data_IF_851537439738
#
_entry.id   IF_851537439738
#
_cell.length_a   1.000
_cell.length_b   1.000
_cell.length_c   1.000
_cell.angle_alpha   90.00
_cell.angle_beta   90.00
_cell.angle_gamma   90.00
#
_symmetry.space_group_name_H-M   'P 1'
#
loop_
_entity.id
_entity.type
_entity.pdbx_description
1 polymer ?
#
# COMPACT_ATOMS: atom_id res chain seq x y z
N UNK A 1 5.43 7.13 -7.44
CA UNK A 1 4.72 6.06 -6.89
C UNK A 1 3.76 5.08 -8.05
N UNK A 2 3.52 4.34 -8.70
CA UNK A 2 3.40 3.61 -10.19
C UNK A 2 1.93 3.88 -9.61
N UNK A 3 1.21 4.17 -8.94
CA UNK A 3 -0.60 3.73 -8.52
C UNK A 3 -0.93 5.83 -8.22
N UNK A 4 -1.81 5.87 -9.03
CA UNK A 4 -2.41 6.79 -9.05
C UNK A 4 -3.76 7.31 -8.35
N UNK A 5 -4.17 6.25 -8.07
CA UNK A 5 -5.53 6.28 -7.38
C UNK A 5 -5.61 6.53 -5.69
N UNK A 6 -6.39 7.40 -5.70
CA UNK A 6 -6.67 8.09 -4.80
C UNK A 6 -7.25 7.51 -3.66
N UNK A 7 -7.86 6.63 -3.69
CA UNK A 7 -8.45 5.43 -2.48
C UNK A 7 -8.54 4.02 -3.23
N UNK A 8 -8.58 3.39 -2.23
CA UNK A 8 -7.94 2.05 -2.13
C UNK A 8 -8.87 0.79 -1.50
N UNK A 9 -9.76 0.59 -2.51
CA UNK A 9 -10.31 -0.68 -1.61
C UNK A 9 -9.90 -1.76 -2.16
N UNK A 10 -9.12 -2.82 -0.77
CA UNK A 10 -8.53 -3.92 -0.64
C UNK A 10 -7.36 -3.70 -0.12
N UNK A 11 -6.14 -4.80 -0.78
CA UNK A 11 -4.95 -4.71 0.06
C UNK A 11 -3.84 -3.47 -1.00
N UNK A 12 -2.95 -3.02 0.00
CA UNK A 12 -1.82 -2.08 -0.41
C UNK A 12 -0.47 -3.16 -0.28
N UNK A 13 0.65 -2.88 -1.32
CA UNK A 13 1.76 -3.61 -1.76
C UNK A 13 2.78 -2.71 -1.25
N UNK A 14 3.54 -2.80 -0.31
CA UNK A 14 4.26 -1.89 -0.12
C UNK A 14 6.06 -2.56 -0.15
N UNK A 15 6.82 -1.99 -1.00
CA UNK A 15 7.77 -2.60 -0.82
C UNK A 15 8.61 -2.35 0.41
N UNK A 16 9.55 -3.74 0.28
CA UNK A 16 10.57 -3.41 1.43
C UNK A 16 11.86 -2.62 1.84
N UNK A 17 11.80 -2.76 0.88
CA UNK A 17 13.64 -2.01 0.26
C UNK A 17 13.71 -0.79 -0.18
N UNK A 18 12.36 -0.25 -0.92
CA UNK A 18 12.76 1.02 -1.22
C UNK A 18 12.15 2.25 0.15
N UNK A 19 13.32 2.95 0.40
CA UNK A 19 13.54 3.90 1.52
C UNK A 19 13.48 5.19 1.12
N UNK A 20 13.75 5.50 0.60
CA UNK A 20 13.96 6.96 0.21
C UNK A 20 12.56 7.19 -0.30
N UNK A 21 11.53 6.29 -1.08
CA UNK A 21 10.31 6.76 -1.10
C UNK A 21 9.05 5.52 -1.08
N UNK A 22 8.92 5.29 -0.14
CA UNK A 22 7.66 4.94 0.27
C UNK A 22 6.61 3.75 -1.02
N UNK A 23 7.48 3.24 -1.78
CA UNK A 23 7.07 2.73 -2.59
C UNK A 23 5.63 1.64 -2.63
N UNK A 24 4.17 1.85 -2.71
CA UNK A 24 3.35 1.63 -3.07
C UNK A 24 2.54 1.26 -4.11
N UNK A 25 2.05 -0.16 -3.77
CA UNK A 25 1.09 -0.25 -4.96
C UNK A 25 0.01 -0.84 -4.76
N UNK A 26 -1.40 -0.72 -5.49
CA UNK A 26 -2.91 -1.44 -4.67
C UNK A 26 -2.81 -2.90 -5.58
N UNK A 27 -3.28 -3.95 -5.04
CA UNK A 27 -3.98 -4.66 -4.78
C UNK A 27 -3.64 -5.11 -7.25
N UNK A 28 -4.46 -4.40 -7.95
CA UNK A 28 -4.29 -4.33 -9.05
C UNK A 28 -3.49 -4.18 -10.00
N UNK A 29 -2.26 -2.83 -9.59
CA UNK A 29 -1.09 -2.64 -10.00
C UNK A 29 -0.39 -3.71 -9.64
N UNK A 30 0.34 -4.33 -8.51
CA UNK A 30 0.73 -5.58 -8.33
C UNK A 30 0.32 -6.73 -9.49
N UNK A 31 -0.91 -7.17 -9.06
CA UNK A 31 -1.15 -8.02 -9.71
C UNK A 31 -1.09 -8.00 -11.71
N UNK A 32 -1.06 -6.90 -11.82
CA UNK A 32 -0.78 -6.48 -13.33
C UNK A 32 1.28 -6.38 -13.36
N UNK A 33 1.63 -6.54 -12.51
CA UNK A 33 2.87 -6.31 -12.42
C UNK A 33 3.60 -4.79 -12.87
N UNK A 34 2.72 -3.66 -12.50
CA UNK A 34 3.13 -2.26 -12.54
C UNK A 34 4.52 -2.11 -12.13
N UNK A 35 5.79 -1.51 -12.63
CA UNK A 35 6.56 -1.29 -11.95
C UNK A 35 6.64 0.33 -12.28
N UNK A 36 7.25 1.24 -11.36
CA UNK A 36 7.81 2.00 -11.63
C UNK A 36 9.48 2.44 -11.92
N UNK A 37 10.07 3.33 -12.45
CA UNK A 37 11.49 3.41 -13.16
C UNK A 37 12.64 3.11 -11.62
N UNK A 38 11.86 3.68 -10.37
CA UNK A 38 12.66 3.81 -9.29
C UNK A 38 12.65 2.47 -8.62
N UNK A 39 11.93 1.41 -8.72
CA UNK A 39 11.73 0.30 -8.66
C UNK A 39 11.96 -1.20 -9.12
N UNK A 40 12.90 -1.82 -8.64
CA UNK A 40 13.20 -3.26 -9.35
C UNK A 40 12.48 -4.39 -8.69
N UNK A 41 11.86 -4.89 -9.67
CA UNK A 41 11.04 -5.90 -9.79
C UNK A 41 11.78 -7.02 -8.92
N UNK A 42 12.97 -7.13 -8.84
CA UNK A 42 13.64 -8.25 -7.45
C UNK A 42 13.56 -7.76 -6.01
N UNK A 43 12.88 -6.59 -5.92
CA UNK A 43 12.38 -6.13 -4.38
C UNK A 43 11.48 -6.97 -3.67
N UNK A 44 11.65 -7.33 -2.93
CA UNK A 44 10.37 -8.19 -2.03
C UNK A 44 9.10 -6.91 -1.78
N UNK A 45 7.48 -7.18 -1.98
CA UNK A 45 6.49 -6.57 -1.78
C UNK A 45 5.78 -7.39 -0.58
N UNK A 46 5.82 -6.31 0.30
CA UNK A 46 4.22 -6.96 1.86
C UNK A 46 3.59 -6.60 0.93
N UNK A 47 2.33 -7.63 1.28
CA UNK A 47 0.72 -6.76 0.98
C UNK A 47 0.20 -6.57 3.21
N UNK A 48 -0.63 -5.16 2.75
CA UNK A 48 -1.12 -5.11 4.01
C UNK A 48 -2.72 -4.45 3.75
N UNK A 49 -3.25 -5.19 4.17
CA UNK A 49 -5.07 -5.44 4.50
C UNK A 49 -5.20 -3.34 5.10
N UNK A 50 -5.33 -2.88 4.09
CA UNK A 50 -6.67 -1.58 4.82
C UNK A 50 -7.63 -2.33 4.97
N UNK A 51 -7.62 -3.13 5.85
CA UNK A 51 -8.96 -3.53 6.82
C UNK A 51 -8.36 -3.26 8.20
N UNK A 52 -8.66 -1.41 8.12
CA UNK A 52 -9.15 -0.76 9.78
C UNK A 52 -10.10 -1.43 10.14
N UNK A 53 -10.39 -2.30 10.79
CA UNK A 53 -11.37 -3.11 11.65
C UNK A 53 -12.42 -1.64 12.35
N UNK A 54 -13.28 -1.71 11.72
CA UNK A 54 -13.93 -0.22 12.46
C UNK A 54 -14.24 -0.13 13.93
N UNK A 55 -13.42 -1.42 14.78
CA UNK A 55 -12.70 -1.30 16.14
C UNK A 55 -11.96 -0.28 16.41
N UNK A 56 -11.33 0.44 16.03
CA UNK A 56 -10.22 1.41 16.55
C UNK A 56 -10.65 2.90 16.61
N UNK A 57 -11.59 2.86 15.79
CA UNK A 57 -12.15 4.70 15.75
C UNK A 57 -12.97 4.73 16.88
N UNK A 58 -12.55 4.52 17.53
CA UNK A 58 -13.42 4.54 19.24
C UNK A 58 -12.68 5.03 20.13
N UNK A 59 -11.63 5.53 20.02
CA UNK A 59 -11.14 6.68 21.30
C UNK A 59 -10.98 8.30 21.49
N UNK A 60 -12.10 9.09 20.43
CA UNK A 60 -12.17 10.25 20.32
C UNK A 60 -13.85 10.16 20.74
N UNK A 61 -14.43 10.07 21.63
CA UNK A 61 -15.35 11.10 22.16
C UNK A 61 -15.87 10.28 23.33
N UNK A 62 -15.04 10.50 24.84
CA UNK A 62 -16.19 10.37 26.31
C UNK A 62 -15.31 12.02 26.61
N UNK A 63 -16.21 12.60 26.47
CA UNK A 63 -16.77 14.00 26.99
C UNK A 63 -16.42 13.95 28.59
#
# INVERSE_FOLDING_TARGET
>A
SACQRASFSGFRYKCQQCHDRAYQLCQDCFWRGRVSDQHLPTHEMKEYTFFTSPVKEFRQSIR
#
